data_IF_163884102902
#
_entry.id   IF_163884102902
#
_cell.length_a   1.000
_cell.length_b   1.000
_cell.length_c   1.000
_cell.angle_alpha   90.00
_cell.angle_beta   90.00
_cell.angle_gamma   90.00
#
_symmetry.space_group_name_H-M   'P 1'
#
loop_
_entity.id
_entity.type
_entity.pdbx_description
1 polymer ?
#
# COMPACT_ATOMS: atom_id res chain seq x y z
N UNK A 1 23.26 -9.61 -22.93
CA UNK A 1 23.67 -8.65 -21.76
C UNK A 1 22.72 -7.90 -21.42
N UNK A 2 22.71 -8.02 -19.90
CA UNK A 2 21.42 -7.34 -19.35
C UNK A 2 21.57 -5.47 -19.41
N UNK A 3 20.04 -5.49 -19.30
CA UNK A 3 20.04 -3.67 -19.56
C UNK A 3 20.55 -3.21 -17.96
N UNK A 4 21.51 -2.27 -18.19
CA UNK A 4 22.03 -1.91 -16.81
C UNK A 4 21.51 -0.31 -16.82
N UNK A 5 20.76 -0.66 -15.33
CA UNK A 5 20.27 0.86 -14.82
C UNK A 5 21.13 1.89 -14.06
N UNK A 6 21.85 3.09 -14.96
CA UNK A 6 22.76 3.23 -13.96
C UNK A 6 22.03 4.08 -12.87
N UNK A 7 21.81 4.09 -11.79
CA UNK A 7 21.61 4.71 -10.26
C UNK A 7 22.60 5.48 -9.73
N UNK A 8 23.85 4.77 -10.02
CA UNK A 8 25.11 5.48 -9.49
C UNK A 8 25.48 6.79 -9.92
N UNK A 9 25.07 7.65 -11.28
CA UNK A 9 24.79 9.20 -11.48
C UNK A 9 23.37 9.58 -10.58
N UNK A 10 22.80 8.99 -10.36
CA UNK A 10 21.78 9.29 -9.29
C UNK A 10 21.84 9.80 -8.13
N UNK A 11 22.75 10.89 -8.16
CA UNK A 11 22.88 11.41 -6.31
C UNK A 11 21.69 11.59 -5.31
N UNK A 12 20.61 11.86 -6.24
CA UNK A 12 19.26 12.39 -5.03
C UNK A 12 18.24 10.88 -4.94
N UNK A 13 17.79 10.86 -3.58
CA UNK A 13 16.67 10.11 -3.50
C UNK A 13 15.27 10.14 -4.00
N UNK A 14 14.86 9.42 -4.81
CA UNK A 14 13.55 9.41 -5.88
C UNK A 14 12.66 10.35 -4.27
N UNK A 15 11.64 11.38 -5.04
CA UNK A 15 10.48 11.81 -3.59
C UNK A 15 9.71 10.39 -3.32
N UNK A 16 9.12 10.19 -3.84
CA UNK A 16 8.13 8.39 -3.80
C UNK A 16 8.57 7.64 -4.60
N UNK A 17 7.76 6.36 -4.54
CA UNK A 17 7.71 5.14 -5.22
C UNK A 17 6.43 5.15 -5.34
N UNK A 18 6.29 4.17 -6.63
CA UNK A 18 5.11 3.20 -6.97
C UNK A 18 5.08 1.85 -6.26
N UNK A 19 4.29 1.07 -5.64
CA UNK A 19 4.16 -0.15 -5.37
C UNK A 19 2.71 -0.60 -6.12
N UNK A 20 2.73 -1.64 -7.06
CA UNK A 20 1.85 -2.19 -7.31
C UNK A 20 0.76 -2.67 -6.56
N UNK A 21 -0.43 -2.81 -6.70
CA UNK A 21 -1.51 -3.11 -5.70
C UNK A 21 -1.35 -4.78 -5.30
N UNK A 22 -1.35 -5.28 -6.35
CA UNK A 22 -0.67 -6.61 -6.17
C UNK A 22 0.32 -7.44 -5.23
N UNK A 23 1.42 -6.16 -5.25
CA UNK A 23 2.41 -6.04 -4.41
C UNK A 23 2.19 -5.48 -2.85
N UNK A 24 1.55 -4.19 -3.07
CA UNK A 24 1.30 -4.23 -1.38
C UNK A 24 0.26 -4.89 -0.77
N UNK A 25 -0.68 -5.39 -1.30
CA UNK A 25 -1.42 -6.79 -0.76
C UNK A 25 -0.87 -8.18 -0.99
N UNK A 26 0.43 -7.90 -1.06
CA UNK A 26 1.15 -9.97 -0.82
C UNK A 26 1.32 -10.01 0.17
N UNK A 27 1.86 -11.39 0.73
CA UNK A 27 2.39 -11.45 1.83
C UNK A 27 3.61 -11.14 1.95
N UNK A 28 3.98 -10.32 2.89
CA UNK A 28 5.64 -9.94 2.90
C UNK A 28 6.12 -9.78 4.19
N UNK A 29 7.33 -10.80 4.53
CA UNK A 29 7.42 -10.92 5.71
C UNK A 29 8.63 -10.73 5.64
N UNK A 30 9.02 -9.04 5.26
CA UNK A 30 10.89 -8.47 5.16
C UNK A 30 11.10 -8.04 6.42
N UNK A 31 12.54 -8.00 7.06
CA UNK A 31 12.83 -7.19 8.00
C UNK A 31 12.82 -5.93 7.94
N UNK A 32 13.12 -4.49 8.68
CA UNK A 32 13.15 -3.48 8.36
C UNK A 32 14.27 -3.08 7.04
N UNK A 33 15.62 -4.09 7.23
CA UNK A 33 16.22 -3.36 6.07
C UNK A 33 15.95 -4.18 5.15
N UNK A 34 15.70 -5.24 5.11
CA UNK A 34 15.09 -5.92 3.43
C UNK A 34 14.73 -4.73 2.91
N UNK A 35 13.20 -4.39 3.67
CA UNK A 35 12.20 -3.54 3.42
C UNK A 35 13.07 -2.35 2.78
N UNK A 36 13.99 -1.63 3.04
CA UNK A 36 14.63 -0.57 2.78
C UNK A 36 15.29 -0.81 1.16
N UNK A 37 15.73 -1.95 1.60
CA UNK A 37 16.67 -2.57 0.08
C UNK A 37 15.64 -2.79 -0.82
N UNK A 38 14.28 -3.43 -0.95
CA UNK A 38 13.48 -3.94 -1.90
C UNK A 38 13.02 -2.75 -2.27
N UNK A 39 12.29 -1.29 -1.23
CA UNK A 39 11.87 0.02 -1.21
C UNK A 39 12.89 0.79 -2.65
N UNK A 40 14.09 0.88 -2.00
CA UNK A 40 15.00 1.66 -2.82
C UNK A 40 15.26 1.06 -4.16
N UNK A 41 15.31 -0.08 -4.31
CA UNK A 41 15.23 -0.85 -6.16
C UNK A 41 14.04 -0.36 -6.71
N UNK A 42 13.02 -0.62 -5.96
CA UNK A 42 11.83 0.02 -6.86
C UNK A 42 11.39 1.59 -7.00
N UNK A 43 12.10 2.04 -5.84
CA UNK A 43 12.03 3.90 -6.66
C UNK A 43 12.72 4.22 -7.44
N UNK A 44 13.69 3.28 -7.38
CA UNK A 44 14.66 3.34 -9.12
C UNK A 44 14.61 2.77 -10.24
N UNK A 45 13.19 1.83 -10.30
CA UNK A 45 12.72 1.08 -11.50
C UNK A 45 11.74 2.29 -12.09
N UNK A 46 11.90 1.75 -13.81
CA UNK A 46 10.94 2.22 -14.61
C UNK A 46 10.47 1.37 -15.57
N UNK A 47 9.08 1.65 -16.02
CA UNK A 47 8.68 0.32 -17.03
C UNK A 47 9.92 0.19 -18.05
N UNK A 48 10.18 1.13 -18.71
CA UNK A 48 11.25 1.30 -19.81
C UNK A 48 12.94 0.35 -19.13
N UNK A 49 12.97 0.14 -17.97
CA UNK A 49 14.08 -0.55 -17.87
C UNK A 49 13.76 -1.92 -17.96
N UNK A 50 13.12 -1.84 -18.31
CA UNK A 50 12.14 -3.83 -18.52
C UNK A 50 12.10 -4.20 -20.22
N UNK A 51 12.61 -2.80 -21.25
CA UNK A 51 12.34 -2.95 -22.64
C UNK A 51 13.26 -3.73 -22.71
N UNK A 52 12.96 -4.81 -23.95
CA UNK A 52 13.78 -5.85 -24.57
C UNK A 52 13.95 -7.18 -23.89
N UNK A 53 13.00 -6.91 -23.32
CA UNK A 53 13.11 -8.35 -22.14
C UNK A 53 14.17 -8.84 -21.73
N UNK A 54 14.73 -8.07 -20.96
CA UNK A 54 15.98 -8.36 -20.42
C UNK A 54 15.86 -8.00 -19.23
N UNK A 55 16.02 -8.59 -18.10
CA UNK A 55 16.34 -8.53 -16.84
C UNK A 55 16.87 -6.80 -16.19
N UNK A 56 16.55 -6.29 -15.88
CA UNK A 56 17.45 -4.94 -15.43
C UNK A 56 17.82 -5.05 -13.86
N UNK A 57 19.45 -4.40 -13.94
CA UNK A 57 20.21 -4.08 -12.61
C UNK A 57 19.97 -2.89 -12.44
N UNK A 58 20.02 -2.84 -11.09
CA UNK A 58 20.12 -1.13 -10.16
C UNK A 58 21.30 -1.64 -9.86
N UNK A 59 22.20 -0.42 -9.41
CA UNK A 59 23.61 -0.36 -8.71
C UNK A 59 23.47 0.77 -8.20
N UNK A 60 23.85 0.73 -6.11
CA UNK A 60 23.89 1.92 -5.40
C UNK A 60 24.98 1.51 -4.85
N UNK A 61 25.82 2.75 -5.14
CA UNK A 61 27.49 3.36 -4.32
C UNK A 61 27.21 3.24 -2.74
N UNK A 62 28.35 3.08 -2.01
CA UNK A 62 28.04 3.08 -0.78
C UNK A 62 28.01 4.18 0.06
N UNK A 63 28.51 5.26 -0.99
CA UNK A 63 28.22 6.98 -0.14
C UNK A 63 26.79 6.94 -0.07
N UNK A 64 26.07 6.49 -1.44
CA UNK A 64 24.17 6.84 -1.69
C UNK A 64 23.60 6.05 -0.55
N UNK A 65 24.17 4.46 -0.25
CA UNK A 65 23.65 3.45 0.98
C UNK A 65 24.09 4.27 2.33
N UNK A 66 25.09 4.16 2.42
CA UNK A 66 25.18 5.01 3.85
C UNK A 66 24.34 6.37 4.34
N UNK A 67 24.14 7.04 3.52
CA UNK A 67 23.42 8.48 3.64
C UNK A 67 22.21 8.01 3.46
N UNK A 68 21.51 7.21 2.74
CA UNK A 68 19.61 6.95 2.53
C UNK A 68 19.16 6.02 3.72
N UNK A 69 19.88 5.42 3.85
CA UNK A 69 19.77 3.88 5.07
C UNK A 69 20.10 4.09 6.61
N UNK A 70 20.90 5.65 6.69
CA UNK A 70 21.53 5.87 8.02
C UNK A 70 22.18 5.20 8.60
N UNK A 71 23.58 4.94 7.79
CA UNK A 71 24.19 3.79 8.26
C UNK A 71 25.80 3.92 8.33
N UNK A 72 26.67 3.80 9.00
CA UNK A 72 27.89 4.22 9.05
C UNK A 72 28.82 3.54 7.85
N UNK A 73 29.33 4.05 6.92
CA UNK A 73 30.30 4.01 6.25
C UNK A 73 30.59 2.24 6.09
N UNK A 74 31.57 2.40 7.71
CA UNK A 74 32.78 1.43 8.24
C UNK A 74 31.61 0.21 8.38
N UNK A 75 30.27 0.35 8.75
CA UNK A 75 29.35 -0.97 8.94
C UNK A 75 28.46 -1.59 8.17
N UNK A 76 28.42 -0.78 6.80
CA UNK A 76 27.75 -0.86 6.13
C UNK A 76 27.43 -1.94 5.17
N UNK A 77 28.97 -3.04 4.85
CA UNK A 77 28.89 -4.06 4.28
C UNK A 77 28.71 -5.23 5.31
N UNK A 78 28.87 -4.88 6.19
CA UNK A 78 29.02 -5.96 7.51
C UNK A 78 27.23 -5.84 7.91
N UNK A 79 26.41 -4.79 7.98
CA UNK A 79 24.80 -4.85 8.16
C UNK A 79 24.14 -5.72 6.29
N UNK A 80 25.31 -4.77 5.14
CA UNK A 80 23.93 -5.07 4.07
C UNK A 80 24.40 -6.98 3.80
N UNK A 81 25.50 -7.37 4.57
CA UNK A 81 25.74 -8.90 3.95
C UNK A 81 24.82 -9.67 4.36
N UNK A 82 24.58 -9.59 6.00
CA UNK A 82 23.50 -11.25 6.26
C UNK A 82 21.87 -10.58 6.20
N UNK A 83 21.84 -8.94 5.17
CA UNK A 83 20.42 -8.53 5.10
C UNK A 83 20.17 -8.95 3.02
N UNK A 84 21.31 -8.79 2.87
CA UNK A 84 21.13 -9.29 0.99
C UNK A 84 21.15 -11.06 1.10
N UNK A 85 21.38 -11.55 1.93
CA UNK A 85 21.05 -13.25 1.85
C UNK A 85 20.01 -13.88 2.20
N UNK A 86 19.44 -13.08 3.03
CA UNK A 86 18.07 -13.18 3.44
C UNK A 86 17.12 -12.80 2.47
N UNK A 87 17.23 -11.99 1.92
CA UNK A 87 16.36 -10.73 0.89
C UNK A 87 16.32 -11.74 -0.80
N UNK A 88 17.55 -12.39 -0.47
CA UNK A 88 17.71 -13.23 -2.07
C UNK A 88 16.68 -15.04 -1.86
N UNK A 89 16.73 -15.20 -0.34
CA UNK A 89 15.52 -15.99 0.04
C UNK A 89 14.53 -15.95 0.33
N UNK A 90 13.99 -14.05 0.46
CA UNK A 90 12.40 -14.05 0.46
C UNK A 90 11.36 -13.95 -0.82
N UNK A 91 10.59 -14.73 -0.39
CA UNK A 91 9.04 -15.12 -1.41
C UNK A 91 8.15 -13.89 -1.32
N UNK A 92 7.51 -13.71 -2.09
CA UNK A 92 6.00 -13.07 -2.02
C UNK A 92 5.04 -14.03 -2.05
N UNK A 93 4.28 -14.16 -1.34
CA UNK A 93 2.85 -15.03 -1.79
C UNK A 93 1.92 -14.27 -2.53
N UNK A 94 1.51 -14.53 -3.67
CA UNK A 94 0.73 -14.38 -4.63
C UNK A 94 -0.43 -15.05 -4.76
N UNK A 95 -1.66 -14.81 -4.07
CA UNK A 95 -2.90 -15.52 -3.91
C UNK A 95 -3.34 -15.16 -5.64
N UNK A 96 -3.99 -16.41 -6.21
CA UNK A 96 -4.53 -16.58 -7.61
C UNK A 96 -5.99 -16.63 -6.82
N UNK A 97 -6.72 -15.40 -6.78
CA UNK A 97 -8.30 -15.10 -7.29
C UNK A 97 -8.53 -15.77 -8.64
N UNK A 98 -9.30 -16.53 -7.66
CA UNK A 98 -10.25 -17.65 -9.14
C UNK A 98 -11.37 -18.36 -8.09
N UNK A 99 -12.29 -17.62 -8.46
CA UNK A 99 -13.78 -17.74 -7.85
C UNK A 99 -14.30 -18.95 -8.22
N UNK A 100 -13.80 -19.52 -9.05
CA UNK A 100 -14.45 -20.56 -9.70
C UNK A 100 -13.62 -21.87 -9.06
N UNK A 101 -12.52 -21.88 -8.37
CA UNK A 101 -12.10 -23.17 -7.61
C UNK A 101 -12.33 -23.30 -6.47
N UNK A 102 -12.99 -24.58 -5.71
CA UNK A 102 -12.87 -24.70 -4.71
C UNK A 102 -11.90 -24.57 -3.51
N UNK A 103 -10.57 -24.77 -4.32
CA UNK A 103 -9.50 -24.86 -3.83
C UNK A 103 -8.63 -23.32 -4.34
N UNK A 104 -7.94 -22.74 -3.40
CA UNK A 104 -6.81 -21.74 -2.83
C UNK A 104 -5.26 -22.16 -3.62
N UNK A 105 -5.54 -21.51 -4.99
CA UNK A 105 -4.10 -21.54 -5.74
C UNK A 105 -3.04 -20.81 -4.68
N UNK A 106 -2.07 -21.06 -4.86
CA UNK A 106 -0.88 -20.05 -4.21
C UNK A 106 0.05 -20.16 -4.89
N UNK A 107 0.96 -18.71 -4.96
CA UNK A 107 2.70 -19.10 -5.94
C UNK A 107 3.34 -18.21 -4.66
N UNK A 108 4.53 -18.64 -4.93
CA UNK A 108 5.78 -17.99 -3.82
C UNK A 108 6.90 -18.40 -5.24
N UNK A 109 7.35 -16.68 -5.40
CA UNK A 109 7.93 -16.12 -6.16
C UNK A 109 8.92 -15.52 -5.42
N UNK A 110 10.60 -15.94 -5.19
CA UNK A 110 11.53 -15.36 -4.99
C UNK A 110 11.47 -13.26 -5.22
N UNK A 111 11.89 -12.36 -4.48
CA UNK A 111 12.21 -11.30 -4.86
C UNK A 111 12.79 -11.07 -5.89
N UNK A 112 13.95 -11.66 -5.42
CA UNK A 112 15.25 -10.81 -6.42
C UNK A 112 16.49 -12.45 -7.37
N UNK A 113 16.43 -12.24 -8.02
CA UNK A 113 17.00 -13.19 -8.85
C UNK A 113 18.42 -13.18 -7.86
N UNK A 114 19.31 -12.32 -7.93
CA UNK A 114 20.79 -12.11 -7.13
C UNK A 114 21.04 -10.52 -6.90
N UNK A 115 21.43 -10.64 -5.52
CA UNK A 115 21.97 -9.42 -4.69
C UNK A 115 23.70 -9.37 -4.76
N UNK A 116 24.47 -8.66 -5.11
CA UNK A 116 25.95 -8.25 -4.60
C UNK A 116 26.73 -7.53 -4.30
N UNK A 117 27.32 -7.46 -2.97
CA UNK A 117 28.03 -6.61 -3.00
C UNK A 117 29.26 -6.55 -3.40
N UNK A 118 30.16 -5.77 -4.01
CA UNK A 118 31.33 -5.89 -5.12
C UNK A 118 32.27 -4.47 -4.93
N UNK A 119 33.28 -4.81 -4.87
CA UNK A 119 34.00 -2.65 -5.19
C UNK A 119 33.06 -1.53 -4.07
N UNK A 120 32.92 -1.49 -3.12
CA UNK A 120 31.86 -0.68 -2.71
C UNK A 120 30.56 -0.28 -3.40
N UNK A 121 29.92 -1.41 -4.11
CA UNK A 121 28.77 -1.02 -4.82
C UNK A 121 27.68 -2.66 -4.81
N UNK A 122 26.43 -2.17 -4.40
CA UNK A 122 25.15 -2.87 -4.22
C UNK A 122 25.09 -3.21 -5.81
N UNK A 123 24.63 -4.26 -6.14
CA UNK A 123 23.98 -4.66 -7.21
C UNK A 123 22.82 -5.44 -6.95
N UNK A 124 21.78 -4.97 -7.67
CA UNK A 124 20.51 -5.49 -7.22
C UNK A 124 19.78 -6.21 -8.22
N UNK A 125 19.01 -7.26 -8.57
CA UNK A 125 18.62 -8.36 -9.78
C UNK A 125 17.60 -8.42 -9.09
N UNK A 126 16.32 -7.89 -9.66
CA UNK A 126 15.14 -8.14 -9.21
C UNK A 126 14.42 -10.03 -10.13
N UNK A 127 13.76 -10.40 -9.46
CA UNK A 127 12.89 -11.83 -10.43
C UNK A 127 11.87 -11.36 -11.74
N UNK A 128 12.59 -11.62 -12.65
CA UNK A 128 11.34 -11.15 -13.62
C UNK A 128 9.87 -11.86 -13.76
N UNK A 129 9.84 -13.11 -12.96
CA UNK A 129 8.89 -13.61 -13.18
C UNK A 129 7.56 -12.68 -12.12
N UNK A 130 8.53 -11.48 -11.18
CA UNK A 130 7.47 -10.57 -10.67
C UNK A 130 7.78 -9.08 -11.63
N UNK A 131 7.76 -9.56 -13.18
CA UNK A 131 7.86 -8.07 -13.67
C UNK A 131 6.65 -7.24 -13.81
N UNK A 132 5.70 -8.04 -13.78
CA UNK A 132 4.19 -7.22 -14.00
C UNK A 132 3.76 -6.75 -12.72
N UNK A 133 4.35 -7.75 -11.19
CA UNK A 133 3.69 -6.73 -10.04
C UNK A 133 5.16 -5.60 -10.02
N UNK A 134 5.79 -5.27 -10.50
CA UNK A 134 7.16 -4.32 -10.34
C UNK A 134 6.54 -3.27 -11.17
N UNK A 135 5.83 -3.52 -12.56
CA UNK A 135 5.96 -1.93 -13.20
C UNK A 135 4.46 -1.78 -13.62
N UNK A 136 3.78 -3.09 -13.91
CA UNK A 136 1.90 -2.88 -13.99
C UNK A 136 1.02 -2.31 -12.72
N UNK A 137 0.83 -1.16 -13.17
CA UNK A 137 0.20 0.11 -12.34
C UNK A 137 -1.46 -0.13 -12.75
N UNK A 138 -2.12 -1.02 -13.77
CA UNK A 138 -3.14 -1.05 -14.32
C UNK A 138 -4.57 -1.21 -13.22
N UNK A 139 -4.16 -1.78 -12.05
CA UNK A 139 -4.93 -1.91 -11.39
C UNK A 139 -5.33 -1.46 -9.89
N UNK A 140 -4.08 -0.24 -10.00
CA UNK A 140 -3.72 0.77 -9.13
C UNK A 140 -2.21 0.49 -8.11
N UNK A 141 -1.99 1.99 -7.57
CA UNK A 141 -0.72 1.49 -7.06
C UNK A 141 -0.86 2.00 -5.46
N UNK A 142 -0.25 1.93 -4.91
CA UNK A 142 0.42 2.77 -3.00
C UNK A 142 1.75 3.65 -4.15
N UNK A 143 1.18 4.99 -3.91
CA UNK A 143 2.28 6.20 -3.97
C UNK A 143 2.82 6.51 -2.64
N UNK A 144 4.18 5.62 -2.25
CA UNK A 144 5.11 6.09 -1.21
C UNK A 144 6.04 6.90 -0.69
N UNK A 145 5.93 8.04 -0.21
CA UNK A 145 7.22 8.91 0.50
C UNK A 145 8.22 8.24 0.46
N UNK A 146 9.37 8.46 -0.42
CA UNK A 146 10.68 7.16 -0.32
C UNK A 146 11.73 7.65 1.12
N UNK A 147 11.68 8.78 1.28
CA UNK A 147 12.28 9.42 2.69
C UNK A 147 11.40 8.77 4.27
N UNK A 148 10.02 9.25 4.38
CA UNK A 148 9.25 8.74 5.39
C UNK A 148 9.28 7.34 5.20
N UNK A 149 9.45 6.71 4.31
CA UNK A 149 9.12 5.08 4.38
C UNK A 149 10.84 4.50 5.34
N UNK A 150 11.87 5.44 4.43
CA UNK A 150 12.99 4.56 5.08
C UNK A 150 13.30 5.30 6.66
N UNK A 151 13.12 6.30 7.04
CA UNK A 151 13.05 6.55 8.34
C UNK A 151 12.51 5.80 9.73
N UNK A 152 11.61 5.30 9.16
CA UNK A 152 10.55 4.33 10.12
C UNK A 152 11.71 2.78 10.53
N UNK A 153 11.66 2.98 12.01
CA UNK A 153 12.69 1.31 12.07
C UNK A 153 12.08 0.38 12.24
N UNK A 154 10.82 0.02 12.13
CA UNK A 154 10.34 -1.09 12.93
C UNK A 154 9.42 -1.68 11.47
N UNK A 155 9.88 -3.11 11.46
CA UNK A 155 9.39 -3.72 9.67
C UNK A 155 7.54 -3.65 9.76
N UNK A 156 6.61 -3.91 10.77
CA UNK A 156 5.30 -3.90 10.65
C UNK A 156 4.88 -2.19 10.60
N UNK A 157 5.84 -1.18 11.04
CA UNK A 157 5.50 0.52 11.03
C UNK A 157 5.27 0.70 9.40
N UNK A 158 6.73 0.16 8.88
CA UNK A 158 6.54 -0.01 7.60
C UNK A 158 5.61 -0.52 6.65
N UNK A 159 5.29 -1.79 6.93
CA UNK A 159 4.27 -2.59 6.43
C UNK A 159 3.17 -1.86 6.81
N UNK A 160 2.67 -1.44 7.58
CA UNK A 160 1.26 -0.71 7.89
C UNK A 160 1.61 1.07 6.97
N UNK A 161 2.76 1.48 7.14
CA UNK A 161 2.79 2.38 6.34
C UNK A 161 2.45 2.65 4.63
N UNK A 162 3.12 1.71 4.13
CA UNK A 162 2.42 0.59 2.77
C UNK A 162 1.42 0.69 2.54
N UNK A 163 0.52 0.06 3.67
CA UNK A 163 -0.78 -0.35 3.35
C UNK A 163 -1.40 0.61 3.25
N UNK A 164 -1.48 1.83 3.93
CA UNK A 164 -2.12 2.96 4.01
C UNK A 164 -2.33 3.99 3.08
N UNK A 165 -0.81 3.78 2.17
CA UNK A 165 0.01 4.39 1.73
C UNK A 165 -0.85 4.08 -0.10
N UNK A 166 -1.56 3.24 -0.01
CA UNK A 166 -2.58 2.69 -1.37
C UNK A 166 -3.95 3.63 -1.38
N UNK A 167 -4.37 4.48 -0.10
CA UNK A 167 -5.43 5.45 -0.29
C UNK A 167 -5.48 6.44 0.46
N UNK A 168 -4.45 6.95 -0.16
CA UNK A 168 -4.06 8.41 -0.03
C UNK A 168 -5.42 9.60 -0.45
N UNK A 169 -6.49 8.70 -1.52
CA UNK A 169 -7.50 9.69 -2.13
C UNK A 169 -8.81 10.03 -1.39
N UNK A 170 -9.46 8.88 -0.64
CA UNK A 170 -10.27 8.78 0.13
C UNK A 170 -10.91 9.31 1.00
N UNK A 171 -10.25 9.83 2.01
CA UNK A 171 -10.94 10.40 3.07
C UNK A 171 -10.17 9.84 4.25
N UNK A 172 -10.84 9.77 5.69
CA UNK A 172 -10.28 9.49 7.47
C UNK A 172 -10.39 7.63 7.28
N UNK A 173 -10.85 7.22 6.48
CA UNK A 173 -10.98 5.56 7.05
C UNK A 173 -11.05 4.46 5.54
N UNK A 174 -9.92 3.50 5.68
CA UNK A 174 -10.07 2.11 5.58
C UNK A 174 -11.51 1.60 5.20
N UNK A 175 -11.81 1.19 3.66
CA UNK A 175 -13.00 -0.44 4.31
C UNK A 175 -12.57 -1.27 5.39
N UNK A 176 -13.00 -1.92 6.18
CA UNK A 176 -12.68 -2.80 6.85
C UNK A 176 -11.78 -4.38 6.60
N UNK A 177 -11.10 -4.27 7.45
CA UNK A 177 -10.10 -5.72 6.88
C UNK A 177 -10.09 -6.96 7.93
N UNK A 178 -10.46 -7.97 7.51
CA UNK A 178 -10.11 -9.07 8.70
C UNK A 178 -9.23 -9.28 9.12
N UNK A 179 -9.23 -9.89 10.38
CA UNK A 179 -7.54 -9.86 11.42
C UNK A 179 -6.87 -10.83 10.26
N UNK A 180 -7.65 -12.19 9.58
CA UNK A 180 -6.69 -12.96 9.44
C UNK A 180 -5.58 -12.54 8.14
N UNK A 181 -6.82 -11.97 7.26
CA UNK A 181 -6.20 -11.23 5.70
C UNK A 181 -4.73 -10.19 6.47
N UNK A 182 -4.95 -10.04 7.39
CA UNK A 182 -3.69 -8.86 7.86
C UNK A 182 -2.79 -9.16 8.22
N UNK A 183 -3.47 -10.12 9.06
CA UNK A 183 -1.78 -11.04 9.48
C UNK A 183 -1.20 -12.06 8.55
N UNK A 184 -1.65 -12.44 6.90
CA UNK A 184 -1.29 -12.95 5.83
C UNK A 184 -0.73 -11.43 5.11
N UNK A 185 -0.96 -10.30 5.36
CA UNK A 185 -0.36 -9.06 4.73
C UNK A 185 0.99 -8.79 5.68
N UNK A 186 0.99 -8.87 7.13
CA UNK A 186 2.11 -8.91 8.08
C UNK A 186 2.84 -9.86 8.13
N UNK A 187 2.81 -11.13 6.89
CA UNK A 187 3.71 -12.11 7.05
C UNK A 187 3.48 -12.95 7.93
N UNK A 188 3.06 -12.93 8.40
CA UNK A 188 2.63 -14.10 9.79
C UNK A 188 2.50 -15.38 9.29
N UNK A 189 1.22 -15.28 7.88
CA UNK A 189 1.16 -16.86 7.90
C UNK A 189 2.08 -17.52 6.92
N UNK A 190 2.24 -18.54 6.59
CA UNK A 190 3.12 -19.13 6.05
C UNK A 190 1.99 -19.77 4.68
N UNK A 191 2.78 -20.49 3.35
CA UNK A 191 2.30 -21.04 2.19
C UNK A 191 0.57 -21.69 2.27
N UNK A 192 0.13 -22.24 3.67
CA UNK A 192 -0.86 -22.94 4.08
C UNK A 192 -1.49 -21.64 4.54
N UNK A 193 -1.98 -20.38 4.70
CA UNK A 193 -2.61 -19.88 5.43
C UNK A 193 -2.53 -20.25 7.13
N UNK A 194 -1.59 -20.74 7.89
CA UNK A 194 -1.30 -21.06 9.14
C UNK A 194 -0.26 -19.95 9.51
N UNK A 195 -0.63 -19.56 10.77
CA UNK A 195 0.32 -19.23 11.49
C UNK A 195 1.90 -19.69 11.33
N UNK A 196 3.22 -19.13 11.05
CA UNK A 196 4.40 -19.20 10.65
C UNK A 196 4.82 -20.11 12.29
N UNK A 197 5.98 -20.85 12.84
CA UNK A 197 5.71 -21.53 13.53
C UNK A 197 6.76 -20.58 14.58
N UNK A 198 7.59 -19.85 13.78
CA UNK A 198 8.25 -19.05 14.81
C UNK A 198 8.10 -17.41 15.40
N UNK A 199 6.22 -17.57 14.62
CA UNK A 199 5.66 -16.30 15.19
C UNK A 199 4.23 -16.82 15.69
N UNK A 200 4.25 -17.95 16.63
CA UNK A 200 3.00 -18.23 17.00
C UNK A 200 2.27 -17.77 18.16
N UNK A 201 3.28 -16.68 18.89
CA UNK A 201 2.01 -15.84 19.26
C UNK A 201 1.50 -14.95 19.01
N UNK A 202 1.55 -14.60 17.66
CA UNK A 202 0.34 -13.87 17.21
C UNK A 202 -1.17 -14.33 16.44
N UNK A 203 -0.70 -16.12 16.76
CA UNK A 203 -2.20 -16.32 16.63
C UNK A 203 -3.51 -15.76 17.78
N UNK A 204 -2.61 -15.42 18.89
CA UNK A 204 -3.15 -14.48 19.49
C UNK A 204 -3.85 -12.59 18.81
N UNK A 205 -4.98 -12.69 19.06
CA UNK A 205 -5.32 -11.48 17.95
C UNK A 205 -5.52 -10.48 19.02
N UNK A 206 -5.19 -10.32 20.44
CA UNK A 206 -4.66 -8.98 21.20
C UNK A 206 -3.25 -9.15 21.06
N UNK A 207 -2.38 -10.10 20.88
CA UNK A 207 -1.08 -9.92 20.15
C UNK A 207 -0.75 -9.04 19.10
N UNK A 208 -1.49 -9.58 17.90
CA UNK A 208 -1.35 -9.19 16.73
C UNK A 208 -1.81 -7.55 17.03
N UNK A 209 -3.14 -7.38 17.70
CA UNK A 209 -3.14 -5.58 17.56
C UNK A 209 -2.33 -4.93 18.06
N UNK A 210 -1.73 -5.72 19.49
CA UNK A 210 -0.81 -4.62 20.06
C UNK A 210 0.49 -4.21 19.89
N UNK A 211 1.01 -5.42 19.00
CA UNK A 211 2.59 -5.30 18.05
C UNK A 211 2.51 -5.36 16.60
N UNK A 212 1.87 -5.39 16.00
CA UNK A 212 1.32 -4.88 14.56
C UNK A 212 0.79 -3.83 14.40
N UNK A 213 -0.33 -3.57 14.96
CA UNK A 213 -1.15 -2.22 14.82
C UNK A 213 -0.31 -0.97 15.54
N UNK A 214 -1.02 -1.70 16.86
CA UNK A 214 -0.82 -0.30 17.81
C UNK A 214 0.59 0.27 18.18
N UNK A 215 1.40 -0.62 17.79
CA UNK A 215 2.87 -0.26 17.82
C UNK A 215 3.35 0.37 16.92
N UNK A 216 2.70 -0.20 15.67
CA UNK A 216 2.92 0.70 14.54
C UNK A 216 2.37 1.88 13.89
N UNK A 217 1.47 2.31 14.25
CA UNK A 217 0.67 3.38 14.25
C UNK A 217 1.37 4.17 15.10
N UNK A 218 1.62 3.81 16.55
CA UNK A 218 2.91 4.53 17.75
C UNK A 218 4.11 5.14 16.90
N UNK A 219 4.79 4.11 16.56
CA UNK A 219 5.90 4.11 14.94
C UNK A 219 5.84 5.44 14.13
N UNK A 220 4.67 5.28 13.94
CA UNK A 220 4.69 6.30 12.09
C UNK A 220 3.88 8.01 12.96
N UNK A 221 3.77 7.64 14.50
CA UNK A 221 3.45 9.01 14.74
C UNK A 221 4.31 9.57 15.83
N UNK A 222 5.34 8.85 16.11
CA UNK A 222 6.16 9.95 16.57
C UNK A 222 7.69 9.60 15.80
N UNK A 223 7.77 9.06 14.51
CA UNK A 223 8.38 9.28 13.61
C UNK A 223 8.27 10.83 12.80
N UNK A 224 9.82 11.41 12.80
CA UNK A 224 9.77 13.13 12.51
C UNK A 224 9.33 13.06 10.79
N UNK A 225 9.29 12.32 9.93
CA UNK A 225 8.94 12.22 8.31
C UNK A 225 7.53 12.19 8.03
N UNK A 226 7.23 10.75 8.84
CA UNK A 226 5.63 10.50 8.67
C UNK A 226 4.82 11.37 9.57
N UNK A 227 4.98 11.55 10.77
CA UNK A 227 3.78 12.17 11.25
C UNK A 227 3.58 13.48 10.47
N UNK A 228 3.93 14.30 9.59
CA UNK A 228 3.50 15.27 8.85
C UNK A 228 3.01 14.74 7.91
N UNK A 229 2.79 13.70 7.53
CA UNK A 229 2.07 12.75 6.30
C UNK A 229 0.67 12.42 6.88
N UNK A 230 0.35 12.16 7.91
CA UNK A 230 -0.78 10.88 8.24
C UNK A 230 -0.66 11.42 9.67
N UNK A 231 -2.20 11.56 10.73
CA UNK A 231 -2.82 11.87 11.70
C UNK A 231 -3.68 10.63 11.53
N UNK A 232 -3.62 10.41 12.92
CA UNK A 232 -4.93 9.04 13.08
C UNK A 232 -5.93 9.33 14.25
N UNK A 233 -6.76 9.25 14.07
CA UNK A 233 -7.97 9.74 14.99
C UNK A 233 -8.33 8.66 15.58
N UNK A 234 -9.00 8.99 17.06
CA UNK A 234 -9.87 8.00 18.37
C UNK A 234 -10.73 7.79 17.89
N UNK A 235 -11.31 6.46 17.98
CA UNK A 235 -12.49 5.75 17.63
C UNK A 235 -13.61 6.80 18.70
N UNK A 236 -14.98 6.35 18.06
CA UNK A 236 -16.15 7.27 18.45
C UNK A 236 -16.14 6.82 19.68
N UNK A 237 -15.92 5.66 20.36
CA UNK A 237 -15.53 5.44 22.10
C UNK A 237 -14.47 5.52 22.41
N UNK A 238 -13.59 6.71 21.85
CA UNK A 238 -12.36 7.22 22.78
C UNK A 238 -11.54 5.99 23.77
N UNK A 239 -11.64 4.54 23.14
CA UNK A 239 -11.11 3.38 23.43
C UNK A 239 -9.50 3.33 22.73
N UNK A 240 -9.55 3.36 21.90
CA UNK A 240 -8.58 3.30 20.71
C UNK A 240 -8.17 4.39 19.94
N UNK A 241 -6.69 4.44 19.28
CA UNK A 241 -6.38 5.24 18.78
C UNK A 241 -5.78 5.00 17.39
N UNK A 242 -6.21 5.71 16.25
CA UNK A 242 -6.07 5.09 15.07
C UNK A 242 -6.88 3.91 14.20
N UNK A 243 -7.15 3.26 14.95
CA UNK A 243 -8.48 2.10 14.66
C UNK A 243 -9.40 1.66 15.36
N UNK A 244 -10.31 1.07 14.87
CA UNK A 244 -11.54 0.32 15.57
C UNK A 244 -11.88 -0.94 15.15
N UNK A 245 -12.16 -1.17 16.20
CA UNK A 245 -12.22 -3.34 16.15
C UNK A 245 -13.45 -3.97 16.25
N UNK A 246 -13.69 -4.65 15.27
CA UNK A 246 -15.43 -5.27 15.29
C UNK A 246 -15.00 -6.78 15.62
N UNK A 247 -16.32 -7.29 16.05
CA UNK A 247 -16.33 -8.36 17.21
C UNK A 247 -17.51 -9.48 16.43
N UNK A 248 -17.07 -10.40 16.15
CA UNK A 248 -17.92 -11.79 15.44
C UNK A 248 -18.20 -12.36 17.13
N UNK A 249 -19.27 -12.50 17.67
CA UNK A 249 -19.61 -13.16 19.11
C UNK A 249 -18.47 -12.58 19.95
N UNK A 250 -17.90 -12.98 20.55
CA UNK A 250 -16.51 -12.58 21.23
C UNK A 250 -15.01 -12.33 20.90
N UNK A 251 -15.07 -13.33 19.19
CA UNK A 251 -13.79 -12.74 18.58
C UNK A 251 -13.94 -11.88 18.35
N UNK A 252 -12.48 -11.48 17.78
CA UNK A 252 -12.24 -9.94 17.23
C UNK A 252 -11.83 -10.50 15.61
N UNK A 253 -13.31 -9.79 14.59
CA UNK A 253 -13.09 -10.07 13.13
C UNK A 253 -12.61 -9.27 12.68
N UNK A 254 -12.84 -8.20 12.43
CA UNK A 254 -12.43 -6.97 11.78
C UNK A 254 -12.09 -6.10 12.54
N UNK A 255 -11.15 -4.97 11.52
CA UNK A 255 -10.35 -3.80 12.09
C UNK A 255 -10.73 -2.82 10.98
N UNK A 256 -10.68 -1.62 11.33
CA UNK A 256 -10.91 -0.23 10.73
C UNK A 256 -9.67 0.51 10.97
N UNK A 257 -8.77 0.87 10.05
CA UNK A 257 -8.02 2.51 9.80
C UNK A 257 -8.55 3.13 10.27
N UNK A 258 -8.64 4.30 11.21
CA UNK A 258 -8.94 5.59 11.55
C UNK A 258 -7.64 6.87 11.36
N UNK A 259 -7.55 7.35 9.57
CA UNK A 259 -6.40 8.07 9.64
C UNK A 259 -6.44 9.03 8.64
N UNK A 260 -5.74 9.80 8.07
CA UNK A 260 -6.18 11.14 7.29
C UNK A 260 -4.44 11.34 6.58
N UNK A 261 -4.48 11.62 5.38
CA UNK A 261 -3.34 12.35 4.73
C UNK A 261 -3.19 13.24 4.77
N UNK A 262 -2.17 14.07 5.15
CA UNK A 262 -1.83 15.95 5.42
C UNK A 262 -1.12 16.15 4.78
N UNK A 263 -1.50 17.32 3.80
CA UNK A 263 -0.30 18.47 3.05
C UNK A 263 0.41 18.56 4.16
N UNK A 264 2.22 18.44 3.36
CA UNK A 264 2.88 18.87 4.37
C UNK A 264 3.28 20.14 4.87
N UNK A 265 2.12 20.99 4.58
CA UNK A 265 2.68 22.19 4.97
C UNK A 265 1.92 22.50 7.12
N UNK A 266 1.17 21.49 7.53
CA UNK A 266 0.80 21.72 8.58
C UNK A 266 1.24 20.41 9.81
N UNK A 267 1.61 20.26 10.55
CA UNK A 267 1.86 19.37 11.18
C UNK A 267 0.31 18.96 12.39
N UNK A 268 0.54 17.60 11.82
CA UNK A 268 -0.49 16.88 12.38
C UNK A 268 -1.15 17.67 13.86
N UNK A 269 -0.94 17.63 14.81
CA UNK A 269 -0.99 18.14 15.94
C UNK A 269 -1.82 19.10 16.17
N UNK A 270 -2.32 19.93 15.31
CA UNK A 270 -3.22 21.24 15.19
C UNK A 270 -4.67 21.37 14.40
N UNK A 271 -4.79 20.01 13.97
CA UNK A 271 -5.48 20.04 13.28
C UNK A 271 -6.70 19.12 13.43
N UNK A 272 -8.18 19.57 14.20
CA UNK A 272 -9.52 18.73 14.03
C UNK A 272 -10.53 19.07 13.61
N UNK A 273 -10.82 20.43 14.16
CA UNK A 273 -11.96 21.17 14.16
C UNK A 273 -11.74 22.30 12.84
N UNK A 274 -10.69 22.83 12.83
CA UNK A 274 -10.58 24.06 11.68
C UNK A 274 -10.74 23.52 10.71
N UNK A 275 -9.86 22.63 10.05
CA UNK A 275 -10.22 21.77 9.09
C UNK A 275 -11.21 20.76 8.56
N UNK A 276 -11.89 20.19 9.40
CA UNK A 276 -13.26 19.68 9.49
C UNK A 276 -14.05 21.08 8.95
N UNK A 277 -13.94 22.19 9.19
CA UNK A 277 -15.20 23.28 8.94
C UNK A 277 -14.37 23.51 7.60
N UNK A 278 -12.95 23.95 7.32
CA UNK A 278 -12.60 24.08 6.22
C UNK A 278 -12.91 22.99 5.15
N UNK A 279 -12.66 21.63 5.09
CA UNK A 279 -12.90 21.21 4.07
C UNK A 279 -14.65 20.99 3.87
N UNK A 280 -15.54 21.16 4.96
CA UNK A 280 -17.02 21.53 4.58
C UNK A 280 -17.16 22.79 4.21
N UNK A 281 -16.50 23.39 4.01
CA UNK A 281 -16.40 24.95 3.27
C UNK A 281 -16.45 24.97 2.05
N UNK A 282 -14.91 24.15 1.56
CA UNK A 282 -14.43 23.77 0.47
C UNK A 282 -15.61 23.24 -0.49
N UNK A 283 -16.66 22.26 0.44
CA UNK A 283 -16.85 21.01 -0.82
C UNK A 283 -18.20 21.64 -0.84
N UNK A 284 -18.72 22.32 0.51
CA UNK A 284 -19.96 22.81 -0.05
C UNK A 284 -20.00 23.84 -0.86
N UNK A 285 -18.58 25.22 -0.97
CA UNK A 285 -18.48 26.04 -1.63
C UNK A 285 -18.44 25.21 -3.21
N UNK A 286 -18.12 24.32 -3.78
CA UNK A 286 -18.05 23.30 -4.64
C UNK A 286 -19.37 23.00 -5.21
N UNK A 287 -20.24 22.66 -4.19
CA UNK A 287 -21.70 22.26 -4.91
C UNK A 287 -22.88 23.24 -4.99
N UNK A 288 -22.36 24.87 -3.95
CA UNK A 288 -22.62 25.99 -4.64
C UNK A 288 -22.26 26.80 -5.57
N UNK A 289 -21.59 26.49 -6.07
CA UNK A 289 -20.88 26.95 -7.28
C UNK A 289 -21.45 25.96 -8.95
N UNK A 290 -22.36 24.84 -8.55
CA UNK A 290 -22.77 23.56 -9.13
C UNK A 290 -22.07 22.40 -9.81
N UNK A 291 -20.35 22.60 -9.11
CA UNK A 291 -19.81 21.43 -9.40
C UNK A 291 -20.09 19.84 -8.65
N UNK A 292 -20.83 18.92 -9.48
CA UNK A 292 -20.45 17.58 -9.22
C UNK A 292 -19.40 17.13 -7.89
N UNK A 293 -19.60 17.10 -6.63
CA UNK A 293 -18.51 16.64 -6.37
C UNK A 293 -18.57 14.66 -6.55
N UNK A 294 -17.16 14.43 -6.61
CA UNK A 294 -16.75 12.92 -7.07
C UNK A 294 -17.72 12.26 -5.64
N UNK A 295 -17.45 10.70 -5.63
CA UNK A 295 -17.78 9.84 -4.72
C UNK A 295 -16.73 9.88 -3.95
N UNK A 296 -15.53 10.19 -3.58
CA UNK A 296 -14.60 10.33 -2.62
C UNK A 296 -14.84 11.71 -2.14
N UNK A 297 -14.83 12.91 -2.97
CA UNK A 297 -15.37 13.89 -1.68
C UNK A 297 -16.89 13.73 -1.52
N UNK A 298 -17.82 13.07 -1.58
CA UNK A 298 -19.24 13.02 -1.01
C UNK A 298 -18.80 12.17 -0.01
N UNK A 299 -18.30 11.23 0.21
CA UNK A 299 -17.79 10.49 1.23
C UNK A 299 -17.11 11.26 2.28
N UNK A 300 -15.82 11.93 1.97
CA UNK A 300 -15.38 12.90 2.82
C UNK A 300 -16.12 13.90 3.52
N UNK A 301 -17.10 14.77 2.75
CA UNK A 301 -18.32 15.64 3.02
C UNK A 301 -19.03 15.11 4.03
N UNK A 302 -19.32 13.76 4.18
CA UNK A 302 -20.68 13.26 4.83
C UNK A 302 -19.27 12.77 6.40
N UNK A 303 -18.58 12.49 6.22
CA UNK A 303 -17.88 12.47 7.25
C UNK A 303 -17.42 13.71 8.05
N UNK A 304 -17.27 14.68 7.44
CA UNK A 304 -16.61 15.69 8.11
C UNK A 304 -18.30 16.08 8.99
N UNK A 305 -19.05 16.49 8.12
CA UNK A 305 -20.81 16.43 9.19
C UNK A 305 -20.79 15.29 9.77
N UNK A 306 -20.64 13.84 10.07
CA UNK A 306 -20.84 12.55 11.32
C UNK A 306 -19.71 13.14 12.21
N UNK A 307 -19.10 13.73 12.67
CA UNK A 307 -17.57 14.26 13.21
C UNK A 307 -18.00 15.52 14.05
N UNK A 308 -18.75 16.13 13.09
CA UNK A 308 -19.36 17.05 14.02
C UNK A 308 -20.61 17.44 14.73
N UNK A 309 -21.47 16.02 14.72
CA UNK A 309 -22.33 15.72 15.45
C UNK A 309 -23.68 15.91 14.17
N UNK A 310 -23.29 16.49 13.04
CA UNK A 310 -24.90 16.11 11.98
C UNK A 310 -24.84 15.67 11.40
N UNK A 311 -25.51 14.41 11.97
CA UNK A 311 -25.63 13.09 11.44
C UNK A 311 -26.53 13.08 10.59
N UNK A 312 -27.29 13.99 10.41
CA UNK A 312 -29.02 14.18 9.27
C UNK A 312 -27.93 14.03 7.87
N UNK A 313 -27.40 15.52 8.02
CA UNK A 313 -26.59 15.64 6.63
C UNK A 313 -25.85 14.28 5.84
N UNK A 314 -24.34 14.05 7.38
CA UNK A 314 -24.28 12.78 6.81
C UNK A 314 -24.87 11.64 5.95
N UNK A 315 -26.23 11.09 7.04
CA UNK A 315 -27.04 10.45 6.46
C UNK A 315 -28.21 10.37 4.76
N UNK A 316 -28.22 12.27 4.64
CA UNK A 316 -28.49 12.46 3.16
C UNK A 316 -27.43 11.95 2.28
N UNK A 317 -26.33 12.65 2.44
CA UNK A 317 -25.18 12.30 1.83
C UNK A 317 -24.45 11.12 1.34
N UNK A 318 -24.68 9.82 1.78
CA UNK A 318 -24.34 8.85 2.52
C UNK A 318 -25.75 8.14 1.15
N UNK A 319 -26.68 8.55 1.43
CA UNK A 319 -27.68 8.06 0.51
C UNK A 319 -27.49 8.48 -0.78
N UNK A 320 -27.21 9.46 -1.52
CA UNK A 320 -26.43 10.11 -2.31
C UNK A 320 -25.18 9.30 -2.84
N UNK A 321 -24.43 9.01 -2.00
CA UNK A 321 -23.21 8.07 -2.20
C UNK A 321 -23.66 6.67 -2.93
N UNK A 322 -24.67 6.05 -2.11
CA UNK A 322 -25.27 4.58 -2.44
C UNK A 322 -25.92 4.80 -3.67
N UNK A 323 -26.41 5.74 -3.57
CA UNK A 323 -27.01 6.11 -5.14
C UNK A 323 -26.33 5.77 -6.75
N UNK A 324 -25.03 6.65 -6.78
CA UNK A 324 -24.19 6.74 -7.43
C UNK A 324 -23.36 5.52 -7.51
N UNK A 325 -23.43 4.60 -6.62
CA UNK A 325 -22.14 3.42 -6.58
C UNK A 325 -23.13 2.70 -7.90
N UNK A 326 -24.40 2.08 -7.25
CA UNK A 326 -25.10 1.39 -8.27
C UNK A 326 -25.41 2.43 -9.44
N UNK A 327 -25.16 3.15 -9.79
CA UNK A 327 -25.45 3.88 -11.46
C UNK A 327 -24.12 3.38 -11.69
N UNK A 328 -22.86 3.79 -11.02
CA UNK A 328 -21.66 3.29 -11.60
C UNK A 328 -21.59 2.27 -11.83
N UNK A 329 -21.80 1.36 -11.14
CA UNK A 329 -22.02 -0.46 -11.36
C UNK A 329 -22.82 -1.05 -12.37
N UNK A 330 -23.79 -0.14 -13.02
CA UNK A 330 -24.75 -0.49 -14.37
C UNK A 330 -24.38 -0.12 -15.63
N UNK A 331 -23.13 0.94 -15.08
CA UNK A 331 -22.43 1.28 -16.14
C UNK A 331 -21.42 0.05 -17.03
N UNK A 332 -21.01 0.41 -15.86
CA UNK A 332 -19.37 -0.52 -15.69
C UNK A 332 -20.40 -2.52 -16.48
N UNK A 333 -21.39 -2.88 -16.24
CA UNK A 333 -22.03 -3.84 -16.52
C UNK A 333 -22.45 -3.66 -17.94
N UNK A 334 -23.21 -2.53 -17.91
CA UNK A 334 -23.23 -2.28 -19.89
C UNK A 334 -22.44 -2.17 -20.82
N UNK A 335 -21.38 -1.59 -20.10
CA UNK A 335 -19.81 -1.32 -21.07
C UNK A 335 -19.75 -2.89 -21.39
N UNK A 336 -19.54 -3.65 -20.41
CA UNK A 336 -18.88 -5.32 -20.66
C UNK A 336 -19.71 -5.79 -21.54
N UNK A 337 -21.08 -5.84 -21.35
CA UNK A 337 -22.24 -6.23 -22.34
C UNK A 337 -21.86 -5.73 -23.74
N UNK A 338 -22.39 -4.64 -23.94
CA UNK A 338 -21.67 -4.07 -25.35
C UNK A 338 -20.14 -4.36 -26.00
N UNK A 339 -19.23 -5.07 -25.18
CA UNK A 339 -18.01 -4.88 -25.23
C UNK A 339 -18.03 -6.59 -26.03
N UNK A 340 -18.49 -7.42 -25.05
CA UNK A 340 -18.85 -8.72 -25.43
C UNK A 340 -19.60 -8.64 -27.16
N UNK A 341 -20.99 -7.62 -26.58
CA UNK A 341 -21.44 -7.95 -28.05
C UNK A 341 -20.63 -7.62 -29.48
N UNK A 342 -19.80 -6.16 -29.43
CA UNK A 342 -19.13 -5.85 -29.99
C UNK A 342 -18.22 -7.43 -30.88
N UNK A 343 -17.44 -7.87 -30.11
CA UNK A 343 -16.81 -8.75 -29.68
C UNK A 343 -17.04 -9.88 -30.45
N UNK A 344 -18.63 -10.49 -30.57
CA UNK A 344 -19.52 -11.56 -31.34
C UNK A 344 -19.85 -11.15 -32.63
N UNK A 345 -19.94 -9.49 -32.58
CA UNK A 345 -20.33 -8.98 -34.24
C UNK A 345 -18.98 -9.16 -34.96
N UNK A 346 -17.52 -9.26 -33.96
CA UNK A 346 -16.22 -8.87 -35.33
C UNK A 346 -15.92 -10.69 -35.63
N UNK A 347 -16.41 -11.38 -34.61
CA UNK A 347 -16.24 -12.76 -34.30
C UNK A 347 -17.20 -13.66 -35.87
N UNK A 348 -18.31 -12.72 -36.05
CA UNK A 348 -19.24 -13.06 -37.32
C UNK A 348 -18.55 -12.62 -38.25
N UNK A 349 -18.37 -11.08 -38.69
CA UNK A 349 -17.89 -10.37 -39.63
C UNK A 349 -16.64 -11.02 -40.28
N UNK A 350 -15.92 -12.19 -40.41
CA UNK A 350 -15.02 -13.00 -40.85
C UNK A 350 -15.22 -13.43 -42.16
N UNK A 351 -16.39 -13.64 -42.34
CA UNK A 351 -17.27 -14.55 -43.72
C UNK A 351 -17.73 -13.51 -44.94
N UNK A 352 -17.23 -12.00 -45.23
CA UNK A 352 -17.88 -11.68 -45.66
C UNK A 352 -16.91 -11.35 -46.90
N UNK A 353 -16.75 -12.22 -47.99
CA UNK A 353 -15.81 -12.14 -49.40
C UNK A 353 -17.16 -11.34 -50.61
N UNK A 354 -17.36 -10.05 -49.83
CA UNK A 354 -18.14 -8.77 -51.04
C UNK A 354 -17.06 -7.50 -51.38
#
# INVERSE_FOLDING_TARGET
>A
MGNKVNTTKKHTLPKQFKKAHKLVFSQQDLTQREADLFALMIAHMKPEDWDNNNTPTYEFTSTQLARWLSIEPKDLAKTLKPVADRLTKKNIGVLVEDETKAIQEFDFISIFKRVTYKDRLLTMKPNDELKEAYIEYNNSYALITTQSFLSLKKEYAKRLYEILSRFKGGGTYLQTFEIEDLKGLFGLHDASGKIKSGKSSFANNSVFIDRCIKASIKGIKEDSETNREIMFFDSKDGKTHGYEVYREGRKLSKIKFLYRWVEKEAPAHNINLEDMKQIISTLELKRKDGIELNIEELKNLAHCYASLGENERAGKIKLAIKRREKEEEQRVEMARSIESFINEINNIAVDDDY
#
